data_IF_697560402182
#
_entry.id   IF_697560402182
#
_cell.length_a   1.000
_cell.length_b   1.000
_cell.length_c   1.000
_cell.angle_alpha   90.00
_cell.angle_beta   90.00
_cell.angle_gamma   90.00
#
_symmetry.space_group_name_H-M   'P 1'
#
loop_
_entity.id
_entity.type
_entity.pdbx_description
1 polymer ?
#
# COMPACT_ATOMS: atom_id res chain seq x y z
N UNK A 1 38.03 42.33 -14.19
CA UNK A 1 37.25 43.52 -14.32
C UNK A 1 35.89 43.14 -14.54
N UNK A 2 35.21 43.48 -13.26
CA UNK A 2 33.95 44.84 -13.51
C UNK A 2 32.82 44.15 -14.85
N UNK A 3 31.90 43.70 -14.15
CA UNK A 3 31.05 45.01 -13.90
C UNK A 3 30.03 44.29 -13.11
N UNK A 4 29.34 44.44 -12.00
CA UNK A 4 27.66 44.26 -11.40
C UNK A 4 26.94 45.32 -11.78
N UNK A 5 25.51 45.33 -12.59
CA UNK A 5 24.42 46.17 -12.44
C UNK A 5 23.66 45.63 -11.35
N UNK A 6 23.10 46.41 -10.23
CA UNK A 6 21.81 46.19 -9.39
C UNK A 6 20.71 46.80 -10.33
N UNK A 7 19.79 46.82 -10.47
CA UNK A 7 18.67 47.62 -10.16
C UNK A 7 17.72 47.61 -9.72
N UNK A 8 17.17 48.25 -8.96
CA UNK A 8 15.81 48.53 -7.66
C UNK A 8 14.73 49.50 -8.43
N UNK A 9 13.92 49.24 -7.69
CA UNK A 9 12.38 50.63 -7.73
C UNK A 9 11.80 49.91 -8.64
N UNK A 10 10.32 50.09 -8.28
CA UNK A 10 10.08 50.68 -6.86
C UNK A 10 8.13 50.03 -6.87
N UNK A 11 7.46 50.53 -5.95
CA UNK A 11 6.41 50.28 -5.28
C UNK A 11 5.51 51.61 -5.62
N UNK A 12 3.97 51.79 -6.05
CA UNK A 12 3.35 52.61 -5.20
C UNK A 12 2.00 51.46 -5.02
N UNK A 13 1.58 52.52 -3.31
CA UNK A 13 0.37 52.04 -2.88
C UNK A 13 -0.58 53.09 -3.35
N UNK A 14 -1.72 53.02 -3.30
CA UNK A 14 -3.04 53.39 -2.77
C UNK A 14 -4.43 52.65 -3.21
N UNK A 15 -5.21 52.70 -2.23
CA UNK A 15 -5.99 53.32 -1.19
C UNK A 15 -7.75 53.25 -1.30
N UNK A 16 -7.93 52.79 -0.15
CA UNK A 16 -9.52 52.88 0.73
C UNK A 16 -10.55 53.18 -0.37
N UNK A 17 -11.67 52.42 -0.50
CA UNK A 17 -12.53 53.14 0.26
C UNK A 17 -13.90 52.23 0.69
N UNK A 18 -14.47 52.19 2.19
CA UNK A 18 -15.85 52.35 2.37
C UNK A 18 -16.67 52.12 1.93
N UNK A 19 -18.04 51.33 1.87
CA UNK A 19 -19.26 51.35 2.06
C UNK A 19 -20.25 50.49 2.60
N UNK A 20 -20.68 50.72 3.90
CA UNK A 20 -21.59 50.30 4.27
C UNK A 20 -22.92 50.07 3.47
N UNK A 21 -23.40 49.38 3.75
CA UNK A 21 -24.99 49.05 3.08
C UNK A 21 -25.77 47.92 4.29
N UNK A 22 -26.09 48.27 5.29
CA UNK A 22 -27.50 47.28 5.95
C UNK A 22 -28.49 46.68 4.94
N UNK A 23 -29.24 45.75 4.65
CA UNK A 23 -30.21 45.05 4.41
C UNK A 23 -30.39 43.94 4.96
N UNK A 24 -31.87 43.85 6.06
CA UNK A 24 -32.06 43.07 6.92
C UNK A 24 -32.62 41.71 6.08
N UNK A 25 -32.74 40.35 5.74
CA UNK A 25 -34.22 39.99 4.97
C UNK A 25 -34.16 38.29 5.39
N UNK A 26 -34.30 38.22 6.15
CA UNK A 26 -34.28 36.42 6.39
C UNK A 26 -35.29 35.55 5.33
N UNK A 27 -35.02 34.77 4.74
CA UNK A 27 -35.49 33.59 3.91
C UNK A 27 -35.97 32.36 4.91
N UNK A 28 -36.80 31.79 5.12
CA UNK A 28 -37.93 30.88 5.41
C UNK A 28 -37.21 29.64 4.86
N UNK A 29 -36.78 28.93 5.64
CA UNK A 29 -36.62 27.57 5.07
C UNK A 29 -37.65 27.14 4.45
N UNK A 30 -37.91 25.59 3.62
CA UNK A 30 -38.50 24.81 3.25
C UNK A 30 -38.29 23.47 3.72
N UNK A 31 -38.67 23.19 4.96
CA UNK A 31 -38.95 21.65 4.85
C UNK A 31 -39.47 20.76 4.36
N UNK A 32 -38.14 20.20 3.75
CA UNK A 32 -37.88 19.14 2.98
C UNK A 32 -37.46 17.86 3.60
N UNK A 33 -38.06 16.76 4.13
CA UNK A 33 -38.51 15.72 4.41
C UNK A 33 -37.32 15.04 3.65
N UNK A 34 -36.48 14.87 3.84
CA UNK A 34 -35.17 13.80 2.90
C UNK A 34 -35.67 11.84 2.94
N UNK A 35 -35.96 11.48 2.05
CA UNK A 35 -36.32 10.28 1.65
C UNK A 35 -35.24 9.39 2.78
N UNK A 36 -35.42 8.83 3.77
CA UNK A 36 -34.73 7.39 4.29
C UNK A 36 -33.93 6.78 3.35
N UNK A 37 -32.85 6.77 3.75
CA UNK A 37 -32.11 5.90 2.67
C UNK A 37 -32.13 4.21 3.44
N UNK A 38 -32.52 3.24 2.86
CA UNK A 38 -32.83 2.10 3.43
C UNK A 38 -31.25 1.03 3.04
N UNK A 39 -30.19 1.18 4.18
CA UNK A 39 -29.21 0.38 4.19
C UNK A 39 -29.72 -1.07 3.54
N UNK A 40 -29.34 -1.21 2.85
CA UNK A 40 -29.01 -2.63 2.80
C UNK A 40 -28.21 -3.60 3.23
N UNK A 41 -28.60 -4.57 4.04
CA UNK A 41 -27.56 -5.15 4.73
C UNK A 41 -26.40 -5.92 4.17
N UNK A 42 -25.08 -5.20 4.24
CA UNK A 42 -23.93 -5.70 3.92
C UNK A 42 -23.80 -7.12 4.78
N UNK A 43 -23.61 -8.25 3.67
CA UNK A 43 -23.42 -9.01 3.55
C UNK A 43 -22.11 -9.09 4.30
N UNK A 44 -22.00 -9.34 5.12
CA UNK A 44 -20.49 -9.64 5.89
C UNK A 44 -19.99 -11.40 5.95
N UNK A 45 -19.50 -11.53 4.77
CA UNK A 45 -19.10 -13.06 4.41
C UNK A 45 -18.66 -13.97 6.02
N UNK A 46 -19.16 -14.83 6.50
CA UNK A 46 -19.01 -15.50 7.50
C UNK A 46 -17.37 -16.16 7.69
N UNK A 47 -16.84 -15.76 8.44
CA UNK A 47 -15.29 -15.91 8.74
C UNK A 47 -15.20 -17.59 8.95
N UNK A 48 -14.40 -18.58 8.71
CA UNK A 48 -15.07 -19.80 9.52
C UNK A 48 -13.78 -19.76 10.55
N UNK A 49 -14.83 -20.31 11.59
CA UNK A 49 -14.09 -20.62 12.63
C UNK A 49 -12.69 -21.22 12.71
N UNK A 50 -11.76 -20.73 12.98
CA UNK A 50 -10.32 -20.70 13.33
C UNK A 50 -9.83 -22.40 14.28
N UNK A 51 -9.60 -23.36 13.31
CA UNK A 51 -9.39 -24.38 14.11
C UNK A 51 -8.62 -24.67 15.21
N UNK A 52 -8.76 -25.00 16.46
CA UNK A 52 -8.09 -24.95 17.97
C UNK A 52 -6.99 -25.44 17.38
N UNK A 53 -6.37 -26.72 16.76
CA UNK A 53 -5.12 -27.35 16.51
C UNK A 53 -4.26 -26.57 16.01
N UNK A 54 -4.05 -24.92 15.72
CA UNK A 54 -3.09 -24.21 15.40
C UNK A 54 -2.52 -23.33 16.27
N UNK A 55 -3.01 -23.17 17.75
CA UNK A 55 -2.88 -22.18 18.77
C UNK A 55 -1.03 -21.62 18.97
N UNK A 56 -0.40 -22.67 19.16
CA UNK A 56 1.07 -23.14 19.45
C UNK A 56 1.77 -22.62 17.97
N UNK A 57 1.94 -22.48 16.98
CA UNK A 57 2.43 -21.93 15.78
C UNK A 57 1.86 -21.14 15.05
N UNK A 58 0.81 -20.17 15.78
CA UNK A 58 0.61 -19.14 15.61
C UNK A 58 1.46 -17.75 15.52
N UNK A 59 1.31 -17.26 14.30
CA UNK A 59 2.81 -15.97 14.22
C UNK A 59 4.41 -16.35 13.46
N UNK A 60 4.37 -18.24 13.53
CA UNK A 60 5.20 -18.44 13.03
C UNK A 60 5.51 -18.68 11.57
N UNK A 61 6.33 -19.03 10.74
CA UNK A 61 6.50 -18.50 9.59
C UNK A 61 7.41 -20.20 8.73
N UNK A 62 7.32 -20.28 7.87
CA UNK A 62 7.84 -20.88 6.62
C UNK A 62 8.69 -20.19 5.92
N UNK A 63 9.81 -19.99 5.87
CA UNK A 63 10.93 -19.39 5.16
C UNK A 63 11.36 -19.93 3.82
N UNK A 64 11.51 -20.01 2.88
CA UNK A 64 12.68 -20.39 1.63
C UNK A 64 12.76 -19.71 0.60
N UNK A 65 14.16 -19.57 0.20
CA UNK A 65 14.85 -18.59 -0.64
C UNK A 65 14.78 -19.45 -1.92
N UNK A 66 14.39 -18.66 -3.08
CA UNK A 66 14.35 -19.02 -4.58
C UNK A 66 15.46 -18.63 -5.30
N UNK A 67 15.84 -19.24 -5.84
CA UNK A 67 16.83 -18.73 -7.66
C UNK A 67 15.66 -18.86 -9.23
N UNK A 68 15.53 -17.68 -9.13
CA UNK A 68 15.22 -17.78 -10.37
C UNK A 68 15.88 -17.53 -11.70
N UNK A 69 15.01 -17.17 -12.77
CA UNK A 69 15.58 -17.05 -13.88
C UNK A 69 16.74 -15.42 -13.93
N UNK A 70 17.77 -15.06 -14.61
CA UNK A 70 18.42 -14.19 -14.89
C UNK A 70 19.10 -13.88 -13.12
N UNK A 71 19.56 -14.79 -12.49
CA UNK A 71 20.24 -14.70 -11.42
C UNK A 71 18.99 -14.02 -10.45
N UNK A 72 18.13 -13.82 -10.74
CA UNK A 72 16.45 -13.42 -9.54
C UNK A 72 16.94 -14.22 -8.64
N UNK A 73 16.00 -13.61 -7.57
CA UNK A 73 15.71 -14.24 -6.23
C UNK A 73 14.44 -13.64 -5.44
N UNK A 74 13.77 -14.86 -4.55
CA UNK A 74 12.91 -14.77 -3.95
C UNK A 74 12.85 -15.00 -2.65
N UNK A 75 12.19 -14.45 -1.49
CA UNK A 75 11.71 -15.67 -0.21
C UNK A 75 10.53 -15.60 -0.37
N UNK A 76 9.69 -16.92 0.21
CA UNK A 76 8.68 -17.23 -0.08
C UNK A 76 8.11 -17.18 1.40
N UNK A 77 7.34 -17.03 2.16
CA UNK A 77 6.86 -16.45 3.50
C UNK A 77 5.25 -17.28 3.65
N UNK A 78 5.29 -18.72 4.27
CA UNK A 78 4.27 -19.41 4.47
C UNK A 78 4.23 -19.66 5.76
N UNK A 79 2.74 -18.77 6.40
CA UNK A 79 2.01 -19.05 7.67
C UNK A 79 2.44 -20.48 8.31
N UNK A 80 3.40 -20.86 8.96
CA UNK A 80 3.16 -22.06 10.15
C UNK A 80 1.64 -23.32 10.27
N UNK A 81 0.82 -21.95 10.65
CA UNK A 81 -0.72 -22.47 11.18
C UNK A 81 -1.51 -22.88 10.11
N UNK A 82 -0.83 -22.82 8.61
CA UNK A 82 -2.04 -23.63 7.22
C UNK A 82 -1.81 -25.12 7.52
N UNK A 83 -3.42 -25.43 7.62
CA UNK A 83 -3.80 -26.57 7.53
C UNK A 83 -3.21 -27.20 6.47
N UNK A 84 -2.92 -28.69 6.00
CA UNK A 84 -2.95 -29.48 5.13
C UNK A 84 -4.03 -29.67 3.86
N UNK A 85 -3.94 -28.75 2.84
CA UNK A 85 -4.74 -28.38 2.03
C UNK A 85 -5.52 -27.10 1.93
N UNK A 86 -5.38 -26.33 2.90
CA UNK A 86 -5.81 -24.96 3.32
C UNK A 86 -4.57 -24.16 2.28
N UNK A 87 -5.23 -22.93 1.31
CA UNK A 87 -5.09 -22.27 0.52
C UNK A 87 -5.34 -20.93 1.32
N UNK A 88 -4.55 -20.19 1.25
CA UNK A 88 -4.49 -18.79 1.45
C UNK A 88 -4.18 -17.40 0.57
N UNK A 89 -4.69 -16.62 0.86
CA UNK A 89 -3.82 -15.31 -0.32
C UNK A 89 -2.43 -15.19 -0.17
N UNK A 90 -2.49 -14.18 -1.64
CA UNK A 90 -0.96 -14.26 -1.79
C UNK A 90 -0.47 -12.67 -1.53
N UNK A 91 0.33 -12.35 -1.57
CA UNK A 91 1.40 -10.70 -1.74
C UNK A 91 2.22 -11.15 -1.85
N UNK A 92 2.75 -10.19 -2.62
CA UNK A 92 4.00 -9.79 -3.38
C UNK A 92 4.20 -8.42 -2.60
N UNK A 93 5.79 -8.39 -1.76
CA UNK A 93 6.07 -7.51 -1.21
C UNK A 93 7.31 -7.35 -1.79
N UNK A 94 7.23 -5.70 -2.14
CA UNK A 94 8.54 -4.95 -3.24
C UNK A 94 9.65 -4.40 -2.06
N UNK A 95 10.63 -4.84 -2.34
CA UNK A 95 11.45 -3.22 -1.05
C UNK A 95 12.04 -2.51 -2.34
N UNK A 96 12.53 -1.33 -1.37
CA UNK A 96 12.81 -0.30 -1.74
C UNK A 96 14.50 -0.43 -2.43
N UNK A 97 14.76 0.73 -2.61
CA UNK A 97 16.25 1.26 -3.44
C UNK A 97 17.47 0.74 -2.55
N UNK A 98 17.11 0.89 -1.21
CA UNK A 98 18.22 0.86 -0.06
C UNK A 98 19.01 -0.78 -0.38
N UNK A 99 17.62 -2.01 -0.59
CA UNK A 99 17.99 -3.10 -1.01
C UNK A 99 18.39 -3.54 -2.37
N UNK A 100 17.51 -2.64 -3.55
CA UNK A 100 18.59 -2.82 -4.87
C UNK A 100 19.83 -2.79 -4.78
N UNK A 101 20.51 -1.75 -3.76
CA UNK A 101 21.45 -1.53 -4.21
C UNK A 101 22.77 -2.67 -3.54
N UNK A 102 22.42 -3.32 -2.44
CA UNK A 102 22.49 -5.08 -2.09
C UNK A 102 22.79 -5.51 -3.03
N UNK A 103 22.39 -6.02 -4.09
CA UNK A 103 22.19 -6.83 -5.01
C UNK A 103 21.54 -7.92 -4.64
N UNK A 104 21.40 -9.01 -5.37
CA UNK A 104 19.72 -10.32 -5.50
C UNK A 104 20.25 -11.09 -3.74
N UNK A 105 21.75 -11.59 -3.61
CA UNK A 105 21.45 -11.92 -2.49
C UNK A 105 21.39 -11.66 -1.07
N UNK A 106 21.45 -10.15 -0.98
CA UNK A 106 21.03 -9.39 0.37
C UNK A 106 19.94 -8.49 0.11
N UNK A 107 19.84 -8.01 -1.04
CA UNK A 107 18.56 -7.26 -1.17
C UNK A 107 17.40 -8.34 -1.21
N UNK A 108 17.32 -9.51 -1.11
CA UNK A 108 16.03 -9.94 -1.51
C UNK A 108 15.55 -10.03 0.07
N UNK A 109 16.59 -9.98 1.28
CA UNK A 109 16.37 -10.50 3.05
C UNK A 109 15.60 -9.02 3.27
N UNK A 110 15.39 -7.81 2.64
CA UNK A 110 14.83 -6.55 2.55
C UNK A 110 13.42 -6.49 3.55
N UNK A 111 12.31 -7.42 3.06
CA UNK A 111 11.08 -7.05 4.00
C UNK A 111 11.51 -8.94 4.69
N UNK A 112 11.44 -9.80 4.74
CA UNK A 112 12.06 -10.70 5.74
C UNK A 112 12.57 -10.23 6.81
N UNK A 113 13.95 -9.46 6.61
CA UNK A 113 15.11 -9.23 7.71
C UNK A 113 15.50 -7.57 8.08
N UNK A 114 15.43 -7.15 7.02
CA UNK A 114 15.79 -5.50 7.14
C UNK A 114 14.84 -4.47 7.20
N UNK A 115 13.25 -4.65 7.32
CA UNK A 115 11.87 -4.52 7.17
C UNK A 115 11.43 -5.47 8.44
N UNK A 116 12.04 -6.47 9.11
CA UNK A 116 11.00 -7.03 10.36
C UNK A 116 9.79 -7.68 9.87
N UNK A 117 9.30 -8.13 8.91
CA UNK A 117 8.06 -8.00 8.49
C UNK A 117 8.00 -10.06 9.27
N UNK A 118 8.55 -10.66 9.69
CA UNK A 118 8.54 -11.91 10.42
C UNK A 118 8.08 -11.44 11.56
N UNK A 119 8.87 -10.04 12.08
CA UNK A 119 8.23 -9.77 13.75
C UNK A 119 7.09 -9.52 13.30
N UNK A 120 6.43 -8.33 12.53
CA UNK A 120 5.47 -7.95 12.11
C UNK A 120 4.40 -8.91 12.11
N UNK A 121 4.56 -10.37 11.29
CA UNK A 121 3.11 -11.25 11.33
C UNK A 121 3.34 -11.63 12.53
N UNK A 122 4.08 -12.44 13.77
CA UNK A 122 3.94 -12.30 14.58
C UNK A 122 3.15 -10.88 15.66
N UNK A 123 3.92 -10.11 15.14
CA UNK A 123 2.96 -9.24 16.13
C UNK A 123 1.41 -8.84 16.14
N UNK A 124 1.17 -9.20 14.72
CA UNK A 124 -0.61 -9.05 13.94
C UNK A 124 -1.39 -10.57 14.81
N UNK A 125 -0.18 -11.61 14.78
CA UNK A 125 -0.83 -12.51 15.19
C UNK A 125 -1.45 -12.87 16.73
N UNK A 126 -0.77 -11.91 17.59
CA UNK A 126 -0.53 -11.61 18.89
C UNK A 126 -1.17 -10.42 19.69
N UNK A 127 -2.20 -10.08 19.44
CA UNK A 127 -2.91 -8.69 19.84
C UNK A 127 -3.35 -8.72 21.46
N UNK A 128 -2.85 -7.25 21.90
CA UNK A 128 -3.31 -5.80 21.11
C UNK A 128 -1.69 -5.78 20.74
N UNK A 129 -1.81 -5.03 19.44
CA UNK A 129 -0.85 -4.25 19.21
C UNK A 129 -0.03 -2.74 20.51
N UNK A 130 1.13 -2.30 19.95
CA UNK A 130 1.32 -1.47 20.88
C UNK A 130 2.53 -0.52 19.94
N UNK A 131 2.24 1.18 20.80
CA UNK A 131 3.13 2.06 20.14
C UNK A 131 4.64 1.61 19.44
N UNK A 132 4.97 0.44 20.19
CA UNK A 132 6.49 -0.20 19.87
C UNK A 132 6.66 -0.94 18.64
N UNK A 133 5.01 -1.68 18.59
CA UNK A 133 5.24 -2.51 17.35
C UNK A 133 4.95 -1.25 16.04
N UNK A 134 5.12 -0.08 16.13
CA UNK A 134 4.66 0.88 15.39
C UNK A 134 6.56 1.32 15.18
N UNK A 135 7.35 1.53 15.94
CA UNK A 135 8.32 2.27 16.45
C UNK A 135 8.04 3.58 16.85
N UNK A 136 6.85 3.71 17.54
CA UNK A 136 6.63 4.81 17.93
C UNK A 136 5.70 5.63 17.06
N UNK A 137 5.38 5.23 16.11
CA UNK A 137 4.73 5.91 14.92
C UNK A 137 3.93 5.59 14.47
N UNK A 138 2.74 5.65 15.71
CA UNK A 138 1.12 5.59 15.53
C UNK A 138 0.43 6.43 15.93
N UNK A 139 -0.88 6.79 15.32
CA UNK A 139 -1.75 7.82 16.64
C UNK A 139 -2.40 6.78 17.40
N UNK A 140 -2.86 7.73 18.50
CA UNK A 140 -3.36 6.46 19.46
C UNK A 140 -5.20 6.40 19.18
N UNK A 141 -5.84 7.13 17.89
CA UNK A 141 -7.00 6.40 17.63
C UNK A 141 -6.67 5.15 16.93
N UNK A 142 -5.24 5.27 15.84
CA UNK A 142 -5.26 4.54 14.85
C UNK A 142 -4.99 3.36 15.67
N UNK A 143 -4.15 3.30 16.24
CA UNK A 143 -3.81 2.20 16.91
C UNK A 143 -4.76 1.25 17.72
N UNK A 144 -5.87 2.40 18.58
CA UNK A 144 -7.42 1.36 19.00
C UNK A 144 -8.09 0.79 17.90
N UNK A 145 -8.06 1.70 17.27
CA UNK A 145 -9.08 0.80 15.45
C UNK A 145 -8.18 -0.20 15.01
N UNK A 146 -7.18 -0.35 15.01
CA UNK A 146 -5.95 -1.47 14.46
C UNK A 146 -6.60 -2.70 15.68
N UNK A 147 -6.67 -2.48 17.01
CA UNK A 147 -6.63 -3.25 17.78
C UNK A 147 -8.11 -3.83 18.29
N UNK A 148 -8.75 -2.91 17.87
CA UNK A 148 -10.43 -3.61 17.80
C UNK A 148 -10.40 -4.32 16.68
N UNK A 149 -10.21 -3.94 15.51
CA UNK A 149 -10.51 -4.47 13.94
C UNK A 149 -9.71 -5.88 14.38
N UNK A 150 -8.98 -6.26 14.62
CA UNK A 150 -7.89 -7.35 15.34
C UNK A 150 -8.58 -8.30 16.22
N UNK A 151 -9.54 -7.74 17.01
CA UNK A 151 -10.28 -8.73 18.08
C UNK A 151 -11.71 -8.66 17.41
N UNK A 152 -12.33 -8.41 16.96
CA UNK A 152 -13.31 -8.50 15.86
C UNK A 152 -12.91 -9.58 14.93
N UNK A 153 -11.87 -9.16 14.08
CA UNK A 153 -11.25 -10.30 13.49
C UNK A 153 -9.83 -10.49 12.97
N UNK A 154 -9.83 -11.32 13.78
CA UNK A 154 -8.18 -11.88 14.08
C UNK A 154 -7.44 -11.81 12.63
N UNK A 155 -5.75 -11.57 12.46
CA UNK A 155 -5.26 -11.52 11.22
C UNK A 155 -5.40 -13.15 10.27
N UNK A 156 -5.75 -13.66 9.83
CA UNK A 156 -6.21 -14.62 9.11
C UNK A 156 -4.49 -15.71 8.34
N UNK A 157 -4.09 -14.51 7.83
CA UNK A 157 -2.40 -15.07 7.49
C UNK A 157 -2.51 -14.70 5.93
N UNK A 158 -1.82 -14.20 5.58
CA UNK A 158 -1.11 -14.65 4.06
C UNK A 158 0.20 -15.27 3.50
N UNK A 159 -0.01 -15.84 2.45
CA UNK A 159 1.29 -16.20 1.98
C UNK A 159 2.14 -15.22 1.39
N UNK A 160 3.06 -14.56 1.71
CA UNK A 160 3.64 -13.91 0.85
C UNK A 160 5.41 -13.78 -0.03
N UNK A 161 5.88 -13.37 -0.97
CA UNK A 161 6.86 -13.37 -1.14
C UNK A 161 7.51 -12.09 -2.04
N UNK A 162 8.63 -12.24 -1.10
CA UNK A 162 9.56 -11.05 -1.45
C UNK A 162 10.25 -11.14 -2.55
N UNK A 163 10.10 -10.81 -3.64
CA UNK A 163 11.29 -11.23 -5.09
C UNK A 163 11.96 -9.64 -4.76
N UNK A 164 13.57 -10.10 -5.14
CA UNK A 164 14.43 -8.90 -5.63
C UNK A 164 14.09 -8.04 -6.58
N UNK A 165 13.59 -6.80 -6.67
CA UNK A 165 13.87 -5.68 -6.84
C UNK A 165 15.17 -5.39 -7.79
N UNK A 166 15.83 -5.43 -8.80
CA UNK A 166 17.07 -4.29 -9.17
C UNK A 166 16.76 -2.87 -8.80
N UNK A 167 18.15 -2.09 -9.13
CA UNK A 167 17.75 -0.63 -9.44
C UNK A 167 17.21 -0.23 -10.52
N UNK A 168 16.04 -0.39 -10.70
CA UNK A 168 14.98 0.01 -12.00
C UNK A 168 15.13 2.12 -11.84
N UNK A 169 15.73 2.47 -13.05
CA UNK A 169 15.35 4.20 -13.04
C UNK A 169 13.92 4.52 -13.73
N UNK A 170 13.07 4.72 -12.59
CA UNK A 170 11.87 5.37 -12.49
C UNK A 170 11.41 5.93 -13.90
N UNK A 171 12.67 6.29 -14.57
CA UNK A 171 12.47 7.36 -15.93
C UNK A 171 12.54 6.66 -16.44
N UNK A 172 13.05 5.21 -16.69
CA UNK A 172 12.97 5.20 -17.89
C UNK A 172 12.07 3.82 -18.09
N UNK A 173 10.87 4.10 -19.08
CA UNK A 173 9.88 2.80 -19.25
C UNK A 173 10.06 1.42 -19.59
N UNK A 174 11.09 1.27 -20.35
CA UNK A 174 12.04 0.25 -20.74
C UNK A 174 12.18 -0.54 -19.80
N UNK A 175 12.96 0.24 -18.40
CA UNK A 175 13.55 -0.98 -17.18
C UNK A 175 12.28 -1.24 -16.53
N UNK A 176 11.56 -0.42 -16.35
CA UNK A 176 9.87 -0.82 -15.51
C UNK A 176 9.09 -2.06 -16.35
N UNK A 177 9.29 -2.31 -17.41
CA UNK A 177 8.12 -2.72 -18.32
C UNK A 177 9.13 -4.14 -18.06
N UNK A 178 11.05 -4.46 -18.22
CA UNK A 178 11.71 -5.30 -18.35
C UNK A 178 11.26 -6.40 -17.11
N UNK A 179 11.02 -5.51 -15.73
CA UNK A 179 11.19 -6.19 -14.76
C UNK A 179 9.68 -6.47 -14.27
N UNK A 180 8.36 -5.86 -15.07
CA UNK A 180 7.49 -6.29 -14.89
C UNK A 180 7.28 -7.68 -15.60
N UNK A 181 7.48 -7.84 -16.74
CA UNK A 181 7.42 -8.53 -17.18
C UNK A 181 8.02 -10.24 -16.72
N UNK A 182 8.98 -9.74 -16.35
CA UNK A 182 10.11 -10.75 -15.57
C UNK A 182 9.27 -11.08 -14.21
N UNK A 183 8.59 -10.30 -13.65
CA UNK A 183 7.55 -10.58 -12.60
C UNK A 183 6.69 -10.94 -13.29
N UNK A 184 5.94 -10.69 -13.79
CA UNK A 184 4.29 -11.22 -14.72
C UNK A 184 4.63 -13.46 -14.86
N UNK A 185 6.18 -13.20 -15.68
CA UNK A 185 6.51 -14.68 -16.32
C UNK A 185 7.37 -15.24 -15.76
N UNK A 186 7.91 -14.45 -14.64
CA UNK A 186 8.60 -15.91 -13.55
C UNK A 186 8.25 -15.71 -11.97
N UNK A 187 8.31 -14.83 -11.56
CA UNK A 187 7.64 -14.90 -10.10
C UNK A 187 6.23 -15.34 -9.52
N UNK A 188 5.28 -14.22 -10.43
CA UNK A 188 3.57 -14.70 -10.33
C UNK A 188 3.55 -16.14 -10.45
N UNK A 189 3.76 -16.72 -11.62
CA UNK A 189 3.55 -17.85 -11.99
C UNK A 189 4.09 -19.17 -11.32
N UNK A 190 5.60 -19.03 -10.63
CA UNK A 190 5.86 -19.92 -9.59
C UNK A 190 5.58 -19.66 -8.16
N UNK A 191 4.91 -18.71 -7.90
CA UNK A 191 4.53 -18.56 -6.35
C UNK A 191 2.69 -18.90 -6.22
N UNK A 192 1.87 -19.04 -7.96
CA UNK A 192 0.69 -19.80 -7.55
C UNK A 192 1.15 -21.36 -8.41
N UNK A 193 2.11 -22.12 -8.57
CA UNK A 193 2.30 -23.57 -8.92
C UNK A 193 2.95 -23.64 -7.35
N UNK A 194 4.10 -23.19 -7.10
CA UNK A 194 4.60 -23.86 -5.69
C UNK A 194 4.39 -23.58 -4.61
N UNK A 195 3.44 -22.61 -3.99
CA UNK A 195 2.66 -22.14 -2.59
C UNK A 195 1.28 -22.50 -2.59
N UNK A 196 0.57 -22.97 -1.39
CA UNK A 196 -0.56 -23.06 -0.89
C UNK A 196 -1.28 -21.80 -0.93
N UNK A 197 -1.47 -21.58 -2.29
CA UNK A 197 -2.17 -20.06 -2.60
C UNK A 197 -3.25 -20.74 -3.51
N UNK A 198 -4.65 -19.65 -3.25
CA UNK A 198 -5.76 -19.47 -3.84
C UNK A 198 -5.50 -19.09 -5.51
N UNK A 199 -4.57 -18.50 -5.59
CA UNK A 199 -4.51 -18.64 -7.06
C UNK A 199 -5.09 -18.03 -7.99
N UNK A 200 -6.78 -17.40 -7.46
CA UNK A 200 -7.61 -16.33 -8.13
C UNK A 200 -6.98 -15.02 -7.99
N UNK A 201 -7.38 -13.96 -9.12
CA UNK A 201 -6.76 -12.81 -9.35
C UNK A 201 -6.92 -11.96 -7.74
N UNK A 202 -8.37 -12.07 -7.43
CA UNK A 202 -9.31 -11.46 -6.37
C UNK A 202 -8.44 -11.52 -4.59
N UNK A 203 -7.47 -12.55 -5.24
CA UNK A 203 -6.56 -13.22 -3.83
C UNK A 203 -5.45 -12.94 -3.83
N UNK A 204 -5.26 -12.40 -4.74
CA UNK A 204 -3.53 -11.76 -4.86
C UNK A 204 -3.24 -10.24 -4.58
N UNK A 205 -2.41 -9.66 -3.82
CA UNK A 205 -2.26 -8.71 -3.96
C UNK A 205 -0.36 -8.23 -4.24
N UNK A 206 -0.13 -7.17 -4.82
CA UNK A 206 1.14 -6.71 -4.49
C UNK A 206 1.13 -5.28 -4.35
N UNK A 207 2.09 -4.96 -3.12
CA UNK A 207 2.40 -3.64 -2.34
C UNK A 207 4.13 -3.93 -2.53
N UNK A 208 4.59 -2.48 -1.70
CA UNK A 208 5.72 -2.44 -1.72
C UNK A 208 6.44 -0.66 -1.19
N UNK A 209 7.39 -0.49 -0.99
CA UNK A 209 7.88 0.29 -0.33
C UNK A 209 8.85 1.33 -1.31
N UNK A 210 8.98 2.37 -1.09
CA UNK A 210 9.60 3.65 -1.85
C UNK A 210 9.83 2.96 -3.39
N UNK A 211 10.76 2.52 -4.25
CA UNK A 211 11.10 2.13 -4.97
C UNK A 211 10.43 0.91 -5.64
N UNK A 212 9.46 0.07 -4.34
CA UNK A 212 8.68 -1.21 -4.60
C UNK A 212 8.10 -0.59 -4.63
N UNK A 213 7.45 0.48 -3.56
CA UNK A 213 5.94 1.06 -4.03
C UNK A 213 5.71 1.61 -5.59
N UNK A 214 6.10 2.22 -5.99
CA UNK A 214 6.26 3.15 -7.06
C UNK A 214 6.34 1.48 -8.69
N UNK A 215 7.33 0.63 -8.34
CA UNK A 215 6.94 -0.51 -9.09
C UNK A 215 5.49 -1.80 -9.39
N UNK A 216 5.22 -1.78 -7.63
CA UNK A 216 3.77 -2.09 -7.67
C UNK A 216 2.52 -1.81 -7.93
N UNK A 217 2.70 0.22 -8.12
CA UNK A 217 1.85 0.56 -8.61
C UNK A 217 1.95 0.31 -10.11
N UNK A 218 2.78 0.45 -11.07
CA UNK A 218 2.98 -0.08 -12.54
C UNK A 218 2.84 -1.45 -13.08
N UNK A 219 3.10 -2.15 -12.43
CA UNK A 219 3.45 -3.76 -12.66
C UNK A 219 1.73 -4.01 -12.20
N UNK A 220 1.12 -3.85 -11.05
CA UNK A 220 -0.47 -4.26 -10.61
C UNK A 220 -1.58 -3.25 -12.00
N UNK A 221 -0.89 -1.79 -11.60
CA UNK A 221 -1.91 -0.82 -13.09
C UNK A 221 -1.96 -1.60 -14.47
N UNK A 222 -0.95 -2.07 -14.64
CA UNK A 222 -0.73 -2.21 -15.97
C UNK A 222 -0.86 -3.84 -16.37
N UNK A 223 -1.67 -4.85 -15.08
CA UNK A 223 -2.02 -5.84 -15.08
C UNK A 223 -3.30 -6.45 -14.03
N UNK A 224 -4.20 -5.53 -14.03
CA UNK A 224 -5.19 -5.08 -12.85
C UNK A 224 -6.02 -6.77 -13.14
N UNK A 225 -5.96 -7.36 -14.23
CA UNK A 225 -6.63 -8.69 -14.35
C UNK A 225 -6.05 -10.00 -13.59
N UNK A 226 -4.64 -9.68 -13.29
CA UNK A 226 -3.71 -10.06 -12.16
C UNK A 226 -4.19 -10.13 -10.85
N UNK A 227 -4.16 -9.12 -10.27
CA UNK A 227 -4.54 -8.75 -9.04
C UNK A 227 -5.79 -8.59 -8.74
N UNK A 228 -6.17 -8.57 -7.02
CA UNK A 228 -7.07 -8.04 -6.53
C UNK A 228 -7.06 -6.44 -5.78
N UNK A 229 -5.87 -6.63 -5.10
CA UNK A 229 -5.26 -5.65 -4.88
C UNK A 229 -3.75 -4.72 -4.86
N UNK A 230 -4.14 -3.56 -4.99
CA UNK A 230 -2.60 -2.70 -5.03
C UNK A 230 -2.39 -1.84 -4.31
N UNK A 231 -1.39 -2.42 -3.07
CA UNK A 231 -1.02 -1.62 -2.08
C UNK A 231 0.32 -0.52 -2.73
N UNK A 232 0.33 0.26 -1.64
CA UNK A 232 1.97 0.91 -1.44
C UNK A 232 2.29 1.69 -0.43
N UNK A 233 3.59 1.62 -0.28
CA UNK A 233 3.89 2.25 1.44
C UNK A 233 4.88 3.65 0.80
N UNK A 234 4.70 4.40 1.03
CA UNK A 234 5.86 6.22 0.74
C UNK A 234 6.31 5.45 -0.80
N UNK A 235 5.60 5.47 -1.82
CA UNK A 235 5.76 5.44 -3.33
C UNK A 235 6.57 6.14 -4.07
N UNK A 236 7.96 6.01 -4.45
CA UNK A 236 8.63 6.70 -5.02
C UNK A 236 8.04 7.69 -6.37
N UNK A 237 7.47 8.31 -6.37
CA UNK A 237 6.67 9.17 -7.41
C UNK A 237 6.84 10.49 -7.52
N UNK A 238 6.93 11.44 -8.36
CA UNK A 238 7.46 12.43 -8.27
C UNK A 238 5.70 13.16 -8.97
N UNK A 239 5.59 14.68 -8.93
CA UNK A 239 4.25 15.04 -9.60
C UNK A 239 4.39 15.01 -10.52
N UNK A 240 5.07 15.19 -11.34
CA UNK A 240 5.50 15.07 -13.46
C UNK A 240 4.64 13.60 -13.43
N UNK A 241 4.47 12.04 -12.68
CA UNK A 241 4.37 11.08 -12.83
C UNK A 241 2.43 10.92 -12.74
N UNK A 242 2.00 12.08 -11.81
CA UNK A 242 0.78 12.06 -11.11
C UNK A 242 -0.58 11.91 -12.29
N UNK A 243 -0.31 12.75 -13.23
CA UNK A 243 -1.26 12.19 -14.40
C UNK A 243 -0.99 11.03 -15.42
N UNK A 244 -0.09 10.10 -15.30
CA UNK A 244 -0.11 9.40 -16.07
C UNK A 244 -0.39 7.85 -15.30
N UNK A 245 -0.07 8.14 -13.63
CA UNK A 245 -0.61 7.12 -12.81
C UNK A 245 -2.30 7.20 -12.63
N UNK A 246 -2.93 8.64 -12.59
CA UNK A 246 -4.29 8.30 -12.95
C UNK A 246 -4.93 8.27 -14.10
N UNK A 247 -4.39 7.64 -15.19
CA UNK A 247 -4.92 7.36 -16.62
C UNK A 247 -4.44 5.80 -16.48
N UNK A 248 -3.39 5.20 -15.95
CA UNK A 248 -3.73 4.06 -15.25
C UNK A 248 -4.03 2.93 -14.65
N UNK A 249 -4.42 3.98 -13.40
CA UNK A 249 -5.65 3.67 -12.70
C UNK A 249 -6.84 3.21 -12.83
N UNK A 250 -7.29 4.36 -13.78
CA UNK A 250 -8.37 4.84 -14.67
C UNK A 250 -8.73 3.33 -15.35
N UNK A 251 -7.46 3.14 -16.49
CA UNK A 251 -7.52 1.93 -17.47
C UNK A 251 -7.86 0.42 -16.49
N UNK A 252 -7.29 0.65 -14.93
CA UNK A 252 -7.33 -0.32 -14.31
C UNK A 252 -8.86 -0.80 -13.65
N UNK A 253 -8.96 -0.06 -13.32
CA UNK A 253 -10.43 0.09 -12.89
C UNK A 253 -11.70 -0.06 -13.73
N UNK A 254 -11.32 0.25 -15.11
CA UNK A 254 -12.31 -0.29 -15.93
C UNK A 254 -12.35 -1.46 -16.59
N UNK A 255 -11.04 -1.71 -16.37
CA UNK A 255 -10.69 -3.56 -16.94
C UNK A 255 -11.13 -4.24 -15.51
N UNK A 256 -11.02 -4.40 -14.59
CA UNK A 256 -10.97 -4.70 -12.64
C UNK A 256 -12.00 -3.57 -11.85
N UNK A 257 -13.14 -3.63 -12.13
CA UNK A 257 -13.89 -2.52 -11.26
C UNK A 257 -14.04 -2.82 -9.72
N UNK A 258 -12.99 -4.21 -9.67
CA UNK A 258 -13.08 -4.62 -7.74
C UNK A 258 -11.71 -4.52 -7.10
N UNK A 259 -10.53 -4.22 -8.10
CA UNK A 259 -9.40 -4.22 -7.89
C UNK A 259 -9.32 -2.88 -6.53
N UNK A 260 -8.97 -3.39 -5.55
CA UNK A 260 -8.42 -2.62 -4.50
C UNK A 260 -7.63 -1.85 -4.66
N UNK A 261 -7.22 -0.29 -4.47
CA UNK A 261 -6.29 0.60 -4.47
C UNK A 261 -5.90 1.24 -3.45
N UNK A 262 -4.87 1.75 -2.95
CA UNK A 262 -4.22 2.09 -1.86
C UNK A 262 -2.93 2.57 -1.57
N UNK A 263 -2.75 4.08 -1.67
CA UNK A 263 -1.60 4.67 -1.47
C UNK A 263 -1.32 5.16 -0.09
N UNK A 264 -0.22 4.96 0.83
CA UNK A 264 0.21 5.18 1.92
C UNK A 264 1.42 6.17 1.80
N UNK A 265 1.27 6.94 2.73
CA UNK A 265 2.65 7.96 2.90
C UNK A 265 2.53 8.29 4.09
N UNK A 266 3.43 9.25 4.81
CA UNK A 266 3.57 9.48 6.17
C UNK A 266 4.10 11.05 5.98
N UNK A 267 4.06 11.53 7.29
CA UNK A 267 4.28 12.85 7.55
C UNK A 267 5.51 13.77 7.24
N UNK A 268 6.26 12.97 7.31
CA UNK A 268 7.91 13.37 6.93
C UNK A 268 8.42 12.49 5.57
N UNK A 269 7.62 12.38 5.13
CA UNK A 269 7.68 11.67 3.56
C UNK A 269 8.35 12.81 2.89
N UNK A 270 9.37 12.34 2.05
CA UNK A 270 10.21 13.03 0.34
C UNK A 270 9.25 13.18 -0.55
N UNK A 271 8.43 12.04 -0.32
CA UNK A 271 7.52 12.01 -1.65
C UNK A 271 6.24 12.26 -1.45
N UNK A 272 5.63 12.76 -0.04
CA UNK A 272 4.41 12.89 0.49
C UNK A 272 3.76 13.88 -0.56
N UNK A 273 4.09 14.88 -0.80
CA UNK A 273 3.42 15.99 -2.30
C UNK A 273 2.63 15.56 -3.20
N UNK A 274 3.49 14.39 -3.82
CA UNK A 274 3.55 13.88 -5.31
C UNK A 274 2.39 13.05 -4.45
N UNK A 275 2.35 12.13 -3.35
CA UNK A 275 1.04 10.50 -3.29
C UNK A 275 -0.15 11.61 -2.53
N UNK A 276 -0.49 12.66 -1.98
CA UNK A 276 -1.37 13.32 -1.95
C UNK A 276 -1.46 14.22 -3.24
N UNK A 277 -1.15 14.73 -3.86
CA UNK A 277 -1.43 14.78 -5.33
C UNK A 277 -2.03 13.56 -6.22
N UNK A 278 -1.41 13.13 -6.42
CA UNK A 278 -2.03 11.42 -6.72
C UNK A 278 -2.98 10.75 -5.97
N UNK A 279 -3.87 10.76 -4.97
CA UNK A 279 -4.71 10.49 -4.36
C UNK A 279 -5.81 11.81 -4.63
N UNK A 280 -5.45 12.94 -4.63
CA UNK A 280 -6.35 13.78 -5.04
C UNK A 280 -6.41 13.86 -6.42
N UNK A 281 -6.09 13.60 -7.19
CA UNK A 281 -6.20 13.29 -8.81
C UNK A 281 -6.98 12.07 -8.63
N UNK A 282 -6.82 11.27 -7.93
CA UNK A 282 -7.74 9.81 -8.23
C UNK A 282 -8.52 10.00 -8.07
N UNK A 283 -9.26 10.86 -6.83
CA UNK A 283 -10.47 11.07 -6.34
C UNK A 283 -11.21 11.98 -7.33
N UNK A 284 -10.80 13.24 -7.89
CA UNK A 284 -11.10 14.13 -9.21
C UNK A 284 -11.44 13.33 -10.11
N UNK A 285 -11.27 12.39 -10.45
CA UNK A 285 -11.39 11.38 -11.27
C UNK A 285 -12.25 10.54 -11.18
N UNK A 286 -12.64 10.16 -9.98
CA UNK A 286 -13.78 8.77 -9.56
C UNK A 286 -13.37 7.43 -9.10
N UNK A 287 -11.84 7.69 -9.17
CA UNK A 287 -11.69 6.20 -8.60
C UNK A 287 -10.84 6.14 -6.93
N UNK A 288 -12.11 5.27 -6.89
CA UNK A 288 -12.19 4.76 -5.36
C UNK A 288 -10.55 4.06 -5.13
N UNK A 289 -10.18 4.28 -4.16
CA UNK A 289 -8.92 3.95 -3.43
C UNK A 289 -9.12 4.33 -1.58
N UNK A 290 -8.02 3.63 -1.17
CA UNK A 290 -7.97 3.68 0.40
C UNK A 290 -6.46 5.00 0.47
N UNK A 291 -6.85 6.32 1.41
CA UNK A 291 -5.33 6.89 1.65
C UNK A 291 -5.01 6.98 2.94
N UNK A 292 -3.96 6.93 3.10
CA UNK A 292 -3.57 6.98 4.62
C UNK A 292 -2.19 8.07 4.72
N UNK A 293 -2.15 8.51 5.53
CA UNK A 293 -1.37 9.96 5.88
C UNK A 293 -0.86 9.82 7.29
N UNK A 294 0.21 8.56 7.57
CA UNK A 294 0.51 8.27 9.00
C UNK A 294 1.58 8.98 9.32
N UNK A 295 1.70 8.97 11.11
CA UNK A 295 3.39 9.33 11.52
C UNK A 295 4.40 8.86 10.89
N UNK A 296 5.69 9.31 10.64
CA UNK A 296 6.79 8.55 10.17
C UNK A 296 7.92 9.60 9.12
N UNK A 297 8.99 8.73 9.33
CA UNK A 297 9.94 9.15 7.94
C UNK A 297 10.10 8.33 7.13
N UNK A 298 11.06 8.52 6.04
CA UNK A 298 10.99 7.81 5.10
C UNK A 298 12.10 6.45 4.92
N UNK A 299 12.32 6.05 6.13
CA UNK A 299 13.35 5.53 6.44
C UNK A 299 13.42 3.44 7.07
N UNK A 300 13.83 3.05 6.90
CA UNK A 300 13.70 1.74 7.59
C UNK A 300 12.90 1.75 9.10
N UNK A 301 13.06 2.16 9.84
CA UNK A 301 12.17 2.39 10.99
C UNK A 301 10.70 2.49 10.84
N UNK A 302 10.47 3.18 10.20
CA UNK A 302 9.19 3.36 9.21
C UNK A 302 8.62 1.81 8.56
N UNK A 303 9.63 0.94 7.78
CA UNK A 303 9.48 -0.35 7.12
C UNK A 303 8.92 -1.14 8.15
N UNK A 304 9.98 -1.16 9.12
CA UNK A 304 10.01 -2.09 10.42
C UNK A 304 8.65 -2.19 11.19
N UNK A 305 8.03 -0.62 11.55
CA UNK A 305 6.62 -0.40 12.15
C UNK A 305 5.77 -0.29 11.44
N UNK A 306 5.29 0.95 11.31
CA UNK A 306 3.68 0.94 10.08
C UNK A 306 4.24 0.29 9.10
N UNK A 307 5.28 0.51 8.30
CA UNK A 307 5.27 -0.48 6.77
C UNK A 307 4.15 -1.66 6.47
N UNK A 308 5.24 -2.34 7.43
CA UNK A 308 5.07 -3.63 7.68
C UNK A 308 3.58 -4.07 8.40
N UNK A 309 2.96 -3.45 9.24
CA UNK A 309 1.86 -3.80 10.04
C UNK A 309 0.63 -3.07 9.00
N UNK A 310 0.98 -2.00 8.18
CA UNK A 310 -0.41 -1.57 7.89
C UNK A 310 -0.43 -2.36 6.50
N UNK A 311 0.85 -2.94 5.99
CA UNK A 311 0.34 -3.56 4.25
C UNK A 311 -0.26 -5.09 5.21
N UNK A 312 0.20 -5.62 6.06
CA UNK A 312 -0.37 -6.98 6.51
C UNK A 312 -1.35 -6.41 6.91
N UNK A 313 -2.02 -5.54 7.59
CA UNK A 313 -4.06 -5.95 7.80
C UNK A 313 -4.10 -5.39 7.06
N UNK A 314 -3.72 -4.13 5.67
CA UNK A 314 -5.05 -3.97 4.69
C UNK A 314 -5.47 -5.29 4.10
N UNK A 315 -3.93 -5.84 3.39
CA UNK A 315 -4.28 -6.90 2.34
C UNK A 315 -5.12 -8.40 3.06
N UNK A 316 -4.89 -8.59 4.04
CA UNK A 316 -5.74 -9.47 5.16
C UNK A 316 -7.31 -8.99 5.17
N UNK A 317 -7.49 -7.89 4.78
CA UNK A 317 -8.74 -7.50 4.55
C UNK A 317 -9.45 -7.32 3.24
N UNK A 318 -8.67 -7.24 2.74
CA UNK A 318 -9.55 -7.02 0.94
C UNK A 318 -9.08 -8.39 0.36
N UNK A 319 -8.50 -8.67 0.59
CA UNK A 319 -8.20 -10.20 -0.16
C UNK A 319 -9.11 -10.89 -0.23
N UNK A 320 -9.53 -11.62 -1.36
CA UNK A 320 -10.42 -12.54 -1.21
C UNK A 320 -10.12 -14.13 -0.61
N UNK A 321 -10.80 -14.53 0.68
CA UNK A 321 -10.56 -15.87 1.10
C UNK A 321 -11.60 -16.79 0.17
N UNK A 322 -11.16 -18.05 0.69
CA UNK A 322 -12.26 -19.47 0.03
C UNK A 322 -13.19 -19.30 0.57
#
# INVERSE_FOLDING_TARGET
MLGRRSFLLGLPLAGCSRCNGDASGSPTSPTGTAPSATLLPTLVPEVPAIPEGGAGMRGQVKTETWTLPGDGRAVSIVPAWTEPGQRLPLLFALHGRGEANKGPALGVMGWPKDYALLRAIERVCAPPLTTTDFEGMVEAKRLTAHNEALAARPFAGVVIVCPYSPDVDLRKPNQIREYSDYFMQSVLPRAKKDLPVLGTPSSIGIDGVSLGGALSLRIGLNNPEAFGAVGTLQPAIGDDQVPELTELARAARTKNARLALRLLTSKEDYFKRAIRNASSAWRAAGIEHDFEDVPGVHDYPFNRGPGAIEMLLWHDRVLARA
#
